data_IF_677733779159
#
_entry.id   IF_677733779159
#
_cell.length_a   1.000
_cell.length_b   1.000
_cell.length_c   1.000
_cell.angle_alpha   90.00
_cell.angle_beta   90.00
_cell.angle_gamma   90.00
#
_symmetry.space_group_name_H-M   'P 1'
#
loop_
_entity.id
_entity.type
_entity.pdbx_description
1 polymer ?
#
# COMPACT_ATOMS: atom_id res chain seq x y z
N UNK A 1 -30.98 -70.05 -2.14
CA UNK A 1 -30.39 -71.19 -1.44
C UNK A 1 -28.95 -70.84 -1.29
N UNK A 2 -28.27 -71.16 -1.03
CA UNK A 2 -27.04 -70.89 -0.12
C UNK A 2 -25.82 -70.43 -0.71
N UNK A 3 -25.23 -69.32 0.30
CA UNK A 3 -24.22 -69.79 1.00
C UNK A 3 -22.92 -69.97 -0.20
N UNK A 4 -21.27 -70.08 0.17
CA UNK A 4 -20.52 -70.16 1.34
C UNK A 4 -19.32 -69.02 1.02
N UNK A 5 -18.87 -68.70 1.78
CA UNK A 5 -17.87 -67.89 1.82
C UNK A 5 -16.31 -68.89 2.02
N UNK A 6 -14.85 -68.19 2.08
CA UNK A 6 -13.61 -68.66 2.45
C UNK A 6 -12.70 -67.64 1.48
N UNK A 7 -11.87 -66.81 1.98
CA UNK A 7 -10.76 -66.51 3.22
C UNK A 7 -9.85 -67.02 2.74
N UNK A 8 -8.03 -66.26 2.31
CA UNK A 8 -7.35 -66.28 2.28
C UNK A 8 -6.58 -66.02 3.33
N UNK A 9 -6.25 -66.50 3.69
CA UNK A 9 -4.30 -66.57 5.12
C UNK A 9 -3.33 -68.21 4.74
N UNK A 10 -2.29 -67.73 4.97
CA UNK A 10 -1.12 -67.95 4.68
C UNK A 10 0.01 -67.71 3.63
N UNK A 11 1.17 -67.79 4.02
CA UNK A 11 2.56 -68.02 4.90
C UNK A 11 3.69 -67.82 4.71
N UNK A 12 4.60 -67.10 5.56
CA UNK A 12 6.24 -67.34 5.85
C UNK A 12 7.19 -68.71 4.86
N UNK A 13 8.11 -68.20 4.52
CA UNK A 13 9.72 -68.63 5.32
C UNK A 13 10.22 -68.48 4.21
N UNK A 14 11.99 -67.72 4.71
CA UNK A 14 13.28 -67.81 4.94
C UNK A 14 14.08 -68.75 4.79
N UNK A 15 15.19 -68.45 4.28
CA UNK A 15 16.15 -68.35 4.01
C UNK A 15 17.47 -67.97 4.64
N UNK A 16 17.94 -68.21 5.49
CA UNK A 16 19.35 -67.30 6.93
C UNK A 16 20.15 -68.31 6.39
N UNK A 17 21.53 -67.75 6.11
CA UNK A 17 22.86 -68.43 6.27
C UNK A 17 23.79 -67.71 6.69
N UNK A 18 24.50 -67.84 7.60
CA UNK A 18 25.41 -67.21 8.68
C UNK A 18 26.61 -67.06 8.63
N UNK A 19 27.03 -66.15 9.20
CA UNK A 19 28.20 -66.03 9.78
C UNK A 19 29.00 -64.82 9.61
N UNK A 20 29.36 -64.14 11.47
CA UNK A 20 29.94 -63.19 11.53
C UNK A 20 31.65 -63.28 11.80
N UNK A 21 32.69 -62.46 12.31
CA UNK A 21 32.87 -61.51 12.17
C UNK A 21 33.96 -60.61 12.03
N UNK A 22 34.59 -59.30 11.45
CA UNK A 22 35.79 -58.93 11.74
C UNK A 22 35.56 -57.31 11.71
N UNK A 23 36.42 -57.00 13.07
CA UNK A 23 36.84 -55.61 12.77
C UNK A 23 37.65 -54.92 12.27
N UNK A 24 37.68 -53.68 11.61
CA UNK A 24 38.64 -52.49 11.47
C UNK A 24 37.90 -51.47 10.48
N UNK A 25 38.36 -49.86 10.89
CA UNK A 25 38.50 -48.90 10.45
C UNK A 25 38.08 -48.27 9.47
N UNK A 26 37.42 -47.40 9.45
CA UNK A 26 37.73 -45.88 8.52
C UNK A 26 36.63 -44.94 7.78
N UNK A 27 36.23 -44.11 8.55
CA UNK A 27 35.50 -43.33 8.24
C UNK A 27 35.53 -42.14 6.67
N UNK A 28 34.23 -42.08 6.12
CA UNK A 28 34.17 -41.15 5.51
C UNK A 28 33.27 -40.08 5.66
N UNK A 29 33.37 -38.66 6.16
CA UNK A 29 32.30 -37.71 6.96
C UNK A 29 31.19 -37.66 5.63
N UNK A 30 30.37 -37.32 6.85
CA UNK A 30 28.57 -37.10 5.94
C UNK A 30 28.79 -35.76 5.38
N UNK A 31 28.16 -35.26 4.21
CA UNK A 31 27.64 -34.28 3.78
C UNK A 31 26.58 -33.77 5.03
N UNK A 32 26.84 -32.26 5.46
CA UNK A 32 26.10 -31.70 6.16
C UNK A 32 24.93 -31.47 5.31
N UNK A 33 23.85 -31.78 5.45
CA UNK A 33 22.36 -31.68 5.72
C UNK A 33 22.04 -30.81 6.30
N UNK A 34 21.30 -29.82 5.99
CA UNK A 34 20.81 -28.67 7.11
C UNK A 34 20.02 -29.67 8.21
N UNK A 35 19.64 -28.68 9.07
CA UNK A 35 18.59 -29.03 10.10
C UNK A 35 17.29 -29.44 9.38
N UNK A 36 16.24 -30.32 9.80
CA UNK A 36 14.57 -29.98 9.24
C UNK A 36 14.62 -28.69 9.86
N UNK A 37 13.53 -27.91 9.23
CA UNK A 37 12.70 -26.83 10.01
C UNK A 37 11.91 -26.80 11.24
N UNK A 38 12.16 -25.64 12.42
CA UNK A 38 11.84 -26.18 13.57
C UNK A 38 10.49 -26.14 13.90
N UNK A 39 10.00 -27.63 14.27
CA UNK A 39 8.25 -27.62 14.46
C UNK A 39 7.64 -26.57 15.59
N UNK A 40 7.18 -25.38 15.29
CA UNK A 40 6.40 -24.32 16.24
C UNK A 40 5.78 -25.06 17.48
N UNK A 41 5.17 -26.12 16.98
CA UNK A 41 4.14 -26.39 18.38
C UNK A 41 4.83 -27.34 19.15
N UNK A 42 6.06 -27.84 18.73
CA UNK A 42 6.79 -28.29 20.25
C UNK A 42 7.67 -27.52 21.25
N UNK A 43 7.57 -26.37 20.88
CA UNK A 43 8.60 -25.59 21.73
C UNK A 43 8.05 -25.28 22.81
N UNK A 44 8.44 -25.98 24.37
CA UNK A 44 8.29 -25.44 25.51
C UNK A 44 7.94 -24.37 25.78
N UNK A 45 8.91 -23.41 25.31
CA UNK A 45 8.70 -22.36 25.80
C UNK A 45 7.28 -21.35 25.29
N UNK A 46 6.25 -22.18 24.61
CA UNK A 46 4.70 -21.54 23.99
C UNK A 46 4.05 -22.57 24.14
N UNK A 47 3.92 -23.20 25.74
CA UNK A 47 3.02 -23.51 26.31
C UNK A 47 2.67 -22.36 27.05
N UNK A 48 1.23 -22.30 27.17
CA UNK A 48 0.54 -20.99 27.53
C UNK A 48 0.37 -21.95 29.04
N UNK A 49 1.09 -21.54 30.12
CA UNK A 49 0.50 -22.28 31.77
C UNK A 49 -0.83 -21.83 32.13
N UNK A 50 -1.67 -22.69 31.68
CA UNK A 50 -2.81 -23.15 32.19
C UNK A 50 -3.45 -23.40 33.76
N UNK A 51 -2.25 -23.00 34.52
CA UNK A 51 -2.45 -23.31 35.88
C UNK A 51 -2.39 -22.32 36.68
N UNK A 52 -2.82 -21.06 36.12
CA UNK A 52 -3.38 -20.06 37.26
C UNK A 52 -4.64 -19.70 37.87
N UNK A 53 -4.85 -21.14 38.97
CA UNK A 53 -6.17 -20.68 39.40
C UNK A 53 -6.37 -19.45 40.30
N UNK A 54 -7.54 -18.77 39.96
CA UNK A 54 -7.76 -17.60 40.62
C UNK A 54 -7.58 -18.19 42.20
N UNK A 55 -7.57 -18.07 43.41
CA UNK A 55 -7.90 -18.11 45.11
C UNK A 55 -9.06 -17.31 45.28
N UNK A 56 -9.63 -17.82 45.89
CA UNK A 56 -10.90 -17.59 46.07
C UNK A 56 -11.00 -15.97 47.05
N UNK A 57 -11.53 -15.23 46.92
CA UNK A 57 -12.00 -13.97 47.33
C UNK A 57 -13.37 -14.00 46.93
N UNK A 58 -13.86 -13.48 48.18
CA UNK A 58 -15.00 -13.51 48.51
C UNK A 58 -16.32 -13.22 47.39
N UNK A 59 -17.59 -13.04 46.83
CA UNK A 59 -17.80 -12.40 45.92
C UNK A 59 -18.83 -10.94 46.56
N UNK A 60 -17.35 -9.82 46.56
CA UNK A 60 -18.40 -8.57 46.44
C UNK A 60 -18.64 -8.29 44.54
N UNK A 61 -19.63 -7.96 44.95
CA UNK A 61 -20.44 -7.73 43.33
C UNK A 61 -20.08 -6.61 42.44
N UNK A 62 -18.89 -6.98 42.18
CA UNK A 62 -18.00 -5.55 41.08
C UNK A 62 -19.09 -5.72 39.49
N UNK A 63 -19.88 -4.45 39.55
CA UNK A 63 -20.15 -4.15 38.50
C UNK A 63 -19.74 -3.54 37.49
N UNK A 64 -18.10 -4.18 37.22
CA UNK A 64 -17.49 -3.90 36.21
C UNK A 64 -17.20 -4.94 35.23
N UNK A 65 -17.62 -6.49 36.03
CA UNK A 65 -17.76 -7.72 34.92
C UNK A 65 -18.41 -7.25 33.49
N UNK A 66 -19.71 -6.54 33.79
CA UNK A 66 -20.70 -6.70 32.93
C UNK A 66 -20.51 -5.89 31.56
N UNK A 67 -18.72 -5.18 31.57
CA UNK A 67 -18.17 -4.35 30.66
C UNK A 67 -16.51 -4.83 30.13
N UNK A 68 -16.93 -6.12 30.03
CA UNK A 68 -15.59 -6.98 28.98
C UNK A 68 -16.01 -7.12 27.57
N UNK A 69 -15.26 -6.59 26.79
CA UNK A 69 -15.32 -6.36 25.80
C UNK A 69 -15.44 -7.74 25.12
N UNK A 70 -14.33 -9.07 25.72
CA UNK A 70 -14.25 -10.14 25.22
C UNK A 70 -15.37 -11.24 25.35
N UNK A 71 -16.22 -10.90 26.38
CA UNK A 71 -17.68 -11.68 26.40
C UNK A 71 -18.82 -11.16 25.75
N UNK A 72 -18.15 -9.66 24.96
CA UNK A 72 -19.56 -9.54 24.14
C UNK A 72 -19.99 -10.62 23.13
N UNK A 73 -21.34 -11.14 23.09
CA UNK A 73 -21.54 -12.00 21.88
C UNK A 73 -21.65 -11.31 20.56
N UNK A 74 -21.10 -11.82 19.49
CA UNK A 74 -21.51 -11.79 17.69
C UNK A 74 -22.59 -10.85 17.81
N UNK A 75 -23.81 -11.52 18.29
CA UNK A 75 -25.22 -11.21 18.07
C UNK A 75 -25.55 -9.25 18.60
N UNK A 76 -24.73 -9.47 19.82
CA UNK A 76 -24.81 -7.77 20.30
C UNK A 76 -23.83 -7.03 19.70
N UNK A 77 -22.64 -7.37 19.20
CA UNK A 77 -21.77 -6.54 18.36
C UNK A 77 -22.70 -6.15 16.62
N UNK A 78 -23.23 -7.33 16.49
CA UNK A 78 -24.30 -6.87 14.97
C UNK A 78 -25.52 -6.28 15.01
N UNK A 79 -25.86 -6.20 16.58
CA UNK A 79 -26.72 -4.94 16.61
C UNK A 79 -26.27 -3.52 17.26
N UNK A 80 -25.24 -3.27 18.08
CA UNK A 80 -24.37 -2.14 18.16
C UNK A 80 -24.36 -1.49 16.21
N UNK A 81 -23.70 -2.53 15.68
CA UNK A 81 -23.23 -2.06 14.47
C UNK A 81 -24.53 -1.24 13.63
N UNK A 82 -25.98 -2.02 13.20
CA UNK A 82 -26.99 -2.20 13.01
C UNK A 82 -27.64 -0.49 13.40
N UNK A 83 -27.57 -0.36 14.57
CA UNK A 83 -27.64 0.75 15.46
C UNK A 83 -27.13 1.87 14.90
N UNK A 84 -25.81 1.92 15.02
CA UNK A 84 -24.86 2.75 14.23
C UNK A 84 -24.99 2.99 13.15
N UNK A 85 -25.63 2.48 12.24
CA UNK A 85 -25.77 2.23 10.61
C UNK A 85 -27.17 3.20 10.42
N UNK A 86 -27.97 2.65 11.49
CA UNK A 86 -29.54 3.12 11.14
C UNK A 86 -29.41 4.96 11.56
N UNK A 87 -28.74 5.05 12.78
CA UNK A 87 -28.53 6.26 13.07
C UNK A 87 -27.90 7.27 12.04
N UNK A 88 -26.56 7.32 11.61
CA UNK A 88 -25.86 7.77 10.28
C UNK A 88 -27.02 7.42 9.42
N UNK A 89 -27.95 6.99 8.94
CA UNK A 89 -28.93 7.25 8.09
C UNK A 89 -30.03 8.17 8.55
N UNK A 90 -30.67 8.18 9.26
CA UNK A 90 -31.20 9.05 10.06
C UNK A 90 -30.73 10.60 9.97
N UNK A 91 -29.54 11.05 10.64
CA UNK A 91 -28.74 11.83 10.46
C UNK A 91 -28.70 12.40 9.39
N UNK A 92 -28.02 11.27 8.27
CA UNK A 92 -27.83 12.16 6.84
C UNK A 92 -29.34 12.22 6.07
N UNK A 93 -30.14 11.66 6.25
CA UNK A 93 -31.48 12.15 5.73
C UNK A 93 -31.36 11.92 4.29
N UNK A 94 -32.96 11.36 3.67
CA UNK A 94 -33.17 11.01 1.92
C UNK A 94 -32.14 12.33 1.39
N UNK A 95 -30.52 12.08 1.03
CA UNK A 95 -30.37 12.95 0.26
C UNK A 95 -30.30 12.49 -1.32
N UNK A 96 -30.91 13.04 -2.27
CA UNK A 96 -31.24 12.20 -3.42
C UNK A 96 -29.80 12.45 -4.01
N UNK A 97 -29.24 10.97 -4.41
CA UNK A 97 -28.25 10.68 -5.42
C UNK A 97 -28.05 12.22 -5.92
N UNK A 98 -26.48 12.73 -5.89
CA UNK A 98 -26.52 14.02 -6.86
C UNK A 98 -26.04 13.78 -7.53
N UNK A 99 -27.08 13.79 -8.92
CA UNK A 99 -26.89 13.54 -10.33
C UNK A 99 -25.68 13.96 -10.67
N UNK A 100 -24.97 13.36 -10.89
CA UNK A 100 -23.91 13.35 -11.95
C UNK A 100 -24.15 15.09 -12.41
N UNK A 101 -22.84 15.92 -12.71
CA UNK A 101 -23.11 17.93 -12.45
C UNK A 101 -23.93 17.10 -14.37
N UNK A 102 -24.86 17.43 -14.68
CA UNK A 102 -25.48 17.58 -15.87
C UNK A 102 -25.00 19.52 -16.01
N UNK A 103 -23.58 19.38 -15.85
CA UNK A 103 -23.95 20.68 -17.30
C UNK A 103 -23.35 20.06 -18.29
N UNK A 104 -24.28 20.32 -19.61
CA UNK A 104 -23.60 20.31 -20.87
C UNK A 104 -22.55 20.79 -20.44
N UNK A 105 -21.58 19.87 -21.12
CA UNK A 105 -20.10 20.22 -21.38
C UNK A 105 -20.52 21.55 -22.74
N UNK A 106 -21.03 22.72 -22.70
CA UNK A 106 -21.13 23.72 -23.39
C UNK A 106 -20.10 23.47 -24.50
N UNK A 107 -20.35 22.86 -25.63
CA UNK A 107 -19.58 22.32 -26.82
C UNK A 107 -18.93 23.55 -27.59
N UNK A 108 -18.77 24.44 -26.44
CA UNK A 108 -16.95 25.53 -26.89
C UNK A 108 -15.89 25.37 -25.59
N UNK A 109 -16.07 24.92 -25.05
CA UNK A 109 -15.07 24.30 -24.02
C UNK A 109 -13.69 23.74 -24.00
N UNK A 110 -14.89 22.54 -24.87
CA UNK A 110 -13.44 21.94 -25.61
C UNK A 110 -12.35 22.42 -26.25
N UNK A 111 -12.09 23.73 -26.65
CA UNK A 111 -11.02 24.24 -27.19
C UNK A 111 -10.24 24.86 -26.36
N UNK A 112 -10.88 25.38 -24.83
CA UNK A 112 -10.44 25.67 -23.75
C UNK A 112 -9.71 24.95 -22.80
N UNK A 113 -10.28 23.46 -22.77
CA UNK A 113 -9.58 22.76 -22.18
C UNK A 113 -8.52 21.94 -23.01
N UNK A 114 -8.79 22.08 -24.50
CA UNK A 114 -7.70 21.74 -25.23
C UNK A 114 -6.13 23.22 -25.28
N UNK A 115 -6.74 24.26 -25.28
CA UNK A 115 -5.74 24.89 -25.06
C UNK A 115 -5.11 25.11 -23.98
N UNK A 116 -5.75 24.68 -22.56
CA UNK A 116 -5.05 24.55 -21.31
C UNK A 116 -4.26 23.15 -21.51
N UNK A 117 -4.57 22.44 -21.61
CA UNK A 117 -3.58 21.25 -22.25
C UNK A 117 -2.51 21.63 -23.41
N UNK A 118 -3.14 22.17 -23.72
CA UNK A 118 -1.68 22.74 -24.90
C UNK A 118 -0.72 23.79 -24.47
N UNK A 119 -0.89 24.67 -23.74
CA UNK A 119 -0.33 25.39 -22.76
C UNK A 119 0.54 24.28 -21.95
N UNK A 120 -0.22 23.64 -21.22
CA UNK A 120 0.38 22.30 -20.22
C UNK A 120 1.90 22.18 -21.14
N UNK A 121 1.64 21.63 -22.08
CA UNK A 121 2.06 20.37 -23.05
C UNK A 121 3.42 21.41 -23.18
N UNK A 122 2.93 22.89 -24.32
CA UNK A 122 4.16 23.78 -24.94
C UNK A 122 4.83 24.59 -23.96
N UNK A 123 4.25 24.62 -21.95
CA UNK A 123 5.25 25.03 -21.48
C UNK A 123 6.07 24.30 -20.60
N UNK A 124 5.82 22.94 -20.99
CA UNK A 124 6.14 21.62 -20.12
C UNK A 124 7.65 21.42 -21.19
N UNK A 125 7.40 21.41 -22.97
CA UNK A 125 8.17 21.29 -24.24
C UNK A 125 9.38 22.11 -24.21
N UNK A 126 8.73 23.48 -23.95
CA UNK A 126 9.79 24.62 -23.75
C UNK A 126 10.99 24.81 -22.27
N UNK A 127 9.90 23.70 -21.08
CA UNK A 127 11.24 23.78 -20.25
C UNK A 127 12.10 22.91 -20.57
N UNK A 128 11.86 21.62 -21.11
CA UNK A 128 12.61 20.31 -21.18
C UNK A 128 13.43 20.60 -22.23
N UNK A 129 13.28 21.65 -23.25
CA UNK A 129 14.22 21.70 -24.59
C UNK A 129 15.40 23.12 -24.16
N UNK A 130 14.95 23.61 -22.97
CA UNK A 130 15.73 24.70 -22.29
C UNK A 130 16.77 24.10 -21.49
N UNK A 131 15.97 22.74 -20.50
CA UNK A 131 16.79 21.74 -19.87
C UNK A 131 18.06 21.60 -20.90
N UNK A 132 17.60 20.67 -21.71
CA UNK A 132 18.61 19.97 -22.89
C UNK A 132 19.46 20.87 -23.07
N UNK A 133 19.32 22.11 -23.81
CA UNK A 133 20.41 23.19 -24.36
C UNK A 133 21.25 23.66 -23.01
N UNK A 134 21.21 23.59 -21.97
CA UNK A 134 21.60 23.95 -20.61
C UNK A 134 22.54 22.92 -20.54
N UNK A 135 21.77 21.62 -20.66
CA UNK A 135 23.31 19.97 -20.82
C UNK A 135 24.06 20.65 -21.83
N UNK A 136 23.55 20.51 -22.98
CA UNK A 136 24.28 20.64 -24.41
C UNK A 136 25.59 21.57 -23.85
N UNK A 137 25.29 22.92 -23.60
CA UNK A 137 26.10 24.18 -23.14
C UNK A 137 27.23 23.44 -22.17
N UNK A 138 26.94 23.35 -21.25
CA UNK A 138 27.68 22.43 -19.74
C UNK A 138 28.68 21.25 -20.62
N UNK A 139 28.08 20.41 -20.98
CA UNK A 139 29.31 19.84 -21.80
C UNK A 139 30.24 20.28 -22.65
N UNK A 140 29.59 21.06 -23.35
CA UNK A 140 30.75 22.07 -24.49
C UNK A 140 31.73 22.95 -23.44
N UNK A 141 31.28 23.37 -22.56
CA UNK A 141 32.25 24.05 -21.73
C UNK A 141 33.21 23.09 -20.93
N UNK A 142 32.45 22.27 -20.74
CA UNK A 142 33.92 20.91 -19.77
C UNK A 142 34.72 20.64 -21.11
N UNK A 143 34.13 20.35 -22.29
CA UNK A 143 34.88 19.73 -23.43
C UNK A 143 35.65 21.16 -23.55
N UNK A 144 35.76 22.41 -23.74
CA UNK A 144 36.56 23.24 -23.78
C UNK A 144 37.47 23.89 -22.69
N UNK A 145 37.04 23.39 -21.82
CA UNK A 145 37.63 23.65 -20.11
C UNK A 145 38.59 22.59 -20.04
N UNK A 146 38.56 20.92 -20.59
CA UNK A 146 39.70 20.04 -20.75
C UNK A 146 40.53 20.26 -21.96
N UNK A 147 40.10 20.86 -22.85
CA UNK A 147 41.31 21.29 -24.05
C UNK A 147 42.09 22.52 -23.43
N UNK A 148 41.60 23.27 -22.89
CA UNK A 148 42.39 24.12 -22.27
C UNK A 148 43.53 24.09 -21.21
N UNK A 149 42.95 22.77 -20.41
CA UNK A 149 43.90 22.10 -19.71
C UNK A 149 45.15 21.30 -20.05
N UNK A 150 44.90 20.77 -21.40
CA UNK A 150 45.69 20.02 -22.16
C UNK A 150 46.68 21.32 -22.85
N UNK A 151 46.26 21.99 -23.25
CA UNK A 151 47.17 22.86 -24.11
C UNK A 151 48.17 23.57 -22.87
N UNK A 152 47.35 24.07 -21.72
CA UNK A 152 48.82 24.20 -20.59
C UNK A 152 49.32 23.24 -19.91
N UNK A 153 49.15 21.85 -19.98
CA UNK A 153 49.76 20.85 -19.34
C UNK A 153 51.11 21.04 -20.85
N UNK A 154 50.86 20.66 -22.12
CA UNK A 154 51.51 20.42 -22.86
C UNK A 154 52.82 21.91 -23.17
N UNK A 155 52.05 23.20 -23.09
CA UNK A 155 53.02 24.46 -22.63
C UNK A 155 54.44 24.35 -21.53
N UNK A 156 53.45 23.72 -20.53
CA UNK A 156 54.45 23.68 -19.63
C UNK A 156 55.11 22.77 -19.75
N UNK A 157 55.27 21.38 -20.47
CA UNK A 157 55.93 20.62 -20.41
C UNK A 157 57.05 21.00 -21.60
N UNK A 158 56.87 22.04 -22.48
CA UNK A 158 57.37 22.90 -23.26
C UNK A 158 58.89 23.72 -22.59
N UNK A 159 57.79 24.33 -21.91
CA UNK A 159 58.84 25.17 -21.17
C UNK A 159 59.70 24.42 -20.32
N UNK A 160 59.76 23.18 -19.15
CA UNK A 160 60.39 22.59 -18.67
C UNK A 160 61.21 21.95 -19.57
N UNK A 161 61.11 21.30 -20.69
CA UNK A 161 61.65 20.65 -21.80
C UNK A 161 63.33 22.05 -22.54
N UNK A 162 62.49 23.47 -22.69
CA UNK A 162 63.74 24.37 -22.54
C UNK A 162 64.07 25.19 -21.63
N UNK A 163 63.89 25.22 -20.65
CA UNK A 163 64.60 25.04 -19.49
C UNK A 163 66.10 24.17 -19.19
N UNK A 164 65.57 22.37 -19.25
CA UNK A 164 66.39 21.40 -18.92
C UNK A 164 67.34 21.51 -19.89
N UNK A 165 67.70 22.35 -21.02
CA UNK A 165 68.34 22.71 -22.42
C UNK A 165 68.64 24.00 -21.87
N UNK A 166 68.85 24.58 -20.95
CA UNK A 166 69.45 25.82 -20.94
C UNK A 166 70.73 25.96 -19.82
N UNK A 167 70.03 25.27 -18.69
CA UNK A 167 71.05 25.07 -17.69
C UNK A 167 71.25 23.77 -17.61
N UNK A 168 72.31 23.17 -18.30
CA UNK A 168 73.76 22.61 -17.84
C UNK A 168 74.22 23.05 -16.57
N UNK A 169 74.85 21.62 -15.51
CA UNK A 169 75.42 22.06 -14.59
C UNK A 169 74.77 22.00 -12.92
N UNK A 170 74.59 21.31 -12.48
CA UNK A 170 74.75 20.57 -10.86
C UNK A 170 73.48 21.07 -10.15
N UNK A 171 73.72 19.87 -8.83
CA UNK A 171 72.53 20.08 -7.76
C UNK A 171 71.69 19.33 -7.69
N UNK A 172 71.30 17.57 -7.75
CA UNK A 172 70.35 16.94 -7.21
C UNK A 172 70.03 17.19 -5.26
N UNK A 173 68.94 17.49 -5.00
CA UNK A 173 68.70 17.40 -3.73
C UNK A 173 67.24 17.79 -3.26
N UNK A 174 66.10 18.71 -4.34
CA UNK A 174 65.28 19.40 -4.25
C UNK A 174 63.69 18.32 -4.70
N UNK A 175 64.53 17.45 -5.81
CA UNK A 175 63.63 16.84 -6.59
C UNK A 175 63.03 15.39 -5.86
N UNK A 176 63.36 14.87 -5.04
CA UNK A 176 62.87 13.98 -4.28
C UNK A 176 61.81 14.12 -2.92
N UNK A 177 61.63 15.09 -2.68
CA UNK A 177 61.02 15.74 -1.52
C UNK A 177 59.69 16.48 -2.39
N UNK A 178 59.64 16.55 -3.94
CA UNK A 178 58.84 17.60 -4.85
C UNK A 178 57.76 15.95 -4.72
N UNK A 179 58.58 15.02 -5.82
CA UNK A 179 58.38 13.60 -5.80
C UNK A 179 57.89 13.04 -4.75
N UNK A 180 58.11 13.05 -3.52
CA UNK A 180 57.55 12.77 -2.48
C UNK A 180 56.27 12.92 -1.96
N UNK A 181 55.93 14.14 -1.80
CA UNK A 181 54.88 15.15 -1.83
C UNK A 181 53.78 15.33 -3.03
N UNK A 182 54.24 15.16 -4.43
CA UNK A 182 53.55 14.54 -5.24
C UNK A 182 52.84 13.26 -4.97
N UNK A 183 53.82 12.14 -4.47
CA UNK A 183 53.23 10.78 -4.09
C UNK A 183 52.11 10.87 -2.71
N UNK A 184 52.53 11.61 -1.72
CA UNK A 184 51.53 11.46 -0.99
C UNK A 184 50.31 12.32 -0.82
N UNK A 185 50.53 13.08 -1.79
CA UNK A 185 48.73 13.97 -2.33
C UNK A 185 47.99 13.57 -2.85
N UNK A 186 49.03 12.41 -3.87
CA UNK A 186 48.08 11.53 -5.09
C UNK A 186 47.27 9.94 -4.05
N UNK A 187 48.42 10.03 -2.88
CA UNK A 187 47.72 9.27 -2.20
C UNK A 187 46.49 9.44 -0.84
N UNK A 188 46.11 10.70 -0.80
CA UNK A 188 45.18 11.62 -0.27
C UNK A 188 43.95 11.55 -0.52
N UNK A 189 44.29 11.68 -1.81
CA UNK A 189 42.76 11.67 -3.10
C UNK A 189 42.52 10.62 -3.22
N UNK A 190 43.49 9.58 -3.05
CA UNK A 190 42.39 8.33 -3.61
C UNK A 190 42.36 7.69 -2.27
N UNK A 191 42.48 8.32 -1.40
CA UNK A 191 41.48 8.15 -0.07
C UNK A 191 40.50 8.57 0.24
N UNK A 192 40.34 9.69 -0.51
CA UNK A 192 39.03 10.68 0.31
C UNK A 192 38.06 10.29 -1.34
N UNK A 193 38.28 10.17 -2.39
CA UNK A 193 37.15 9.21 -2.87
C UNK A 193 36.73 7.57 -2.15
N UNK A 194 37.80 6.89 -1.69
CA UNK A 194 37.24 5.63 -1.27
C UNK A 194 36.15 5.93 0.15
N UNK A 195 35.88 7.19 0.49
CA UNK A 195 35.06 7.99 1.91
C UNK A 195 34.20 8.01 1.21
N UNK A 196 34.31 9.13 -0.09
CA UNK A 196 32.95 9.49 -0.69
C UNK A 196 31.40 8.26 -1.22
N UNK A 197 31.82 6.78 -0.57
CA UNK A 197 30.65 5.89 -0.90
C UNK A 197 30.39 5.59 0.15
N UNK A 198 30.30 5.56 1.50
CA UNK A 198 29.34 5.48 2.44
C UNK A 198 27.94 5.89 3.43
N UNK A 199 27.29 6.03 2.19
CA UNK A 199 25.63 6.08 3.44
C UNK A 199 24.86 4.59 2.85
N UNK A 200 24.90 3.91 3.77
CA UNK A 200 23.69 3.37 3.03
C UNK A 200 24.13 1.52 2.22
N UNK A 201 24.93 0.92 2.80
CA UNK A 201 24.50 -0.78 3.27
C UNK A 201 24.55 -1.77 2.11
N UNK A 202 24.60 -1.61 1.42
CA UNK A 202 24.56 -2.40 -0.39
C UNK A 202 26.03 -2.51 -0.92
N UNK A 203 26.85 -3.49 -0.80
CA UNK A 203 28.16 -3.72 -1.65
C UNK A 203 27.58 -4.26 -2.83
N UNK A 204 27.56 -3.27 -3.99
CA UNK A 204 27.48 -3.80 -5.51
C UNK A 204 28.92 -4.39 -5.96
N UNK A 205 29.03 -5.21 -6.13
CA UNK A 205 29.98 -6.22 -6.63
C UNK A 205 30.29 -5.89 -8.04
N UNK A 206 31.46 -4.82 -8.20
CA UNK A 206 31.57 -3.96 -9.25
C UNK A 206 32.59 -5.17 -10.20
N UNK A 207 32.16 -5.77 -11.34
CA UNK A 207 32.27 -6.62 -12.10
C UNK A 207 34.04 -6.15 -12.64
N UNK A 208 34.61 -6.82 -12.65
CA UNK A 208 36.11 -6.68 -12.78
C UNK A 208 36.57 -7.32 -14.03
N UNK A 209 36.33 -6.88 -15.71
CA UNK A 209 36.27 -6.78 -16.95
C UNK A 209 36.02 -5.72 -17.86
N UNK A 210 36.99 -4.88 -18.14
CA UNK A 210 36.70 -4.46 -18.63
C UNK A 210 38.13 -3.20 -19.02
N UNK A 211 39.21 -3.30 -19.07
CA UNK A 211 40.85 -3.05 -19.62
C UNK A 211 40.43 -3.59 -20.90
N UNK A 212 40.10 -2.90 -21.71
CA UNK A 212 40.44 -3.02 -23.58
C UNK A 212 40.40 -1.77 -24.50
N UNK A 213 41.41 -1.21 -24.80
CA UNK A 213 41.42 -0.19 -25.83
C UNK A 213 40.16 0.69 -26.47
N UNK A 214 40.21 1.62 -26.59
CA UNK A 214 39.52 2.24 -27.23
C UNK A 214 39.75 2.18 -29.08
N UNK A 215 38.55 1.59 -29.77
CA UNK A 215 38.56 1.51 -30.80
C UNK A 215 36.68 1.65 -31.10
N UNK A 216 36.41 2.89 -31.60
CA UNK A 216 35.12 2.29 -32.97
C UNK A 216 34.35 1.45 -32.71
N UNK A 217 33.29 1.45 -32.09
CA UNK A 217 31.73 1.21 -32.39
C UNK A 217 30.89 1.89 -31.61
N UNK A 218 29.81 2.63 -31.37
CA UNK A 218 28.90 2.89 -30.56
C UNK A 218 27.61 1.88 -30.19
N UNK A 219 27.56 2.04 -28.86
CA UNK A 219 26.81 0.93 -28.38
C UNK A 219 25.22 1.76 -28.05
N UNK A 220 24.49 1.06 -28.88
CA UNK A 220 22.98 1.26 -28.46
C UNK A 220 22.43 2.54 -27.99
N UNK A 221 21.96 3.97 -28.56
CA UNK A 221 20.90 4.72 -28.10
C UNK A 221 19.81 3.73 -28.10
N UNK A 222 19.32 2.89 -27.20
CA UNK A 222 17.80 2.51 -26.73
C UNK A 222 17.37 4.07 -26.14
N UNK A 223 16.22 4.66 -26.70
CA UNK A 223 15.65 5.47 -25.99
C UNK A 223 15.38 5.12 -24.90
N UNK A 224 15.66 5.80 -23.71
CA UNK A 224 15.36 5.80 -22.27
C UNK A 224 13.30 5.64 -22.39
N UNK A 225 13.31 4.12 -22.03
CA UNK A 225 12.47 4.18 -21.99
C UNK A 225 11.28 5.19 -21.20
N UNK A 226 10.04 5.37 -21.84
CA UNK A 226 9.44 6.56 -21.13
C UNK A 226 8.68 6.22 -19.99
N UNK A 227 9.65 6.90 -18.71
CA UNK A 227 9.06 6.61 -17.35
C UNK A 227 8.02 7.03 -16.92
N UNK A 228 7.23 6.06 -16.79
CA UNK A 228 5.66 5.85 -16.51
C UNK A 228 5.25 6.75 -15.09
N UNK A 229 5.02 7.76 -15.00
CA UNK A 229 4.67 9.10 -14.23
C UNK A 229 3.77 8.45 -13.45
N UNK A 230 3.27 7.08 -12.96
CA UNK A 230 2.03 6.76 -12.06
C UNK A 230 1.38 7.85 -11.69
N UNK A 231 0.20 8.21 -12.65
CA UNK A 231 -0.94 9.24 -12.27
C UNK A 231 -0.53 10.34 -12.82
N UNK A 232 0.37 10.84 -13.85
CA UNK A 232 0.19 11.70 -14.51
C UNK A 232 -0.89 11.97 -15.69
N UNK A 233 -1.97 11.19 -15.72
CA UNK A 233 -3.25 10.75 -16.53
C UNK A 233 -4.28 10.94 -15.39
N UNK A 234 -4.11 11.02 -14.23
CA UNK A 234 -5.13 10.16 -13.28
C UNK A 234 -5.95 11.78 -13.26
N UNK A 235 -7.28 11.39 -12.82
CA UNK A 235 -8.74 12.32 -12.76
C UNK A 235 -8.27 12.93 -11.64
N UNK A 236 -8.90 14.10 -11.17
CA UNK A 236 -8.68 14.75 -9.50
C UNK A 236 -8.84 14.02 -8.64
N UNK A 237 -9.06 13.45 -7.49
CA UNK A 237 -9.53 12.57 -6.57
C UNK A 237 -10.89 12.80 -5.93
N UNK A 238 -10.97 14.42 -5.80
CA UNK A 238 -12.88 14.13 -5.98
C UNK A 238 -13.48 13.61 -6.65
N UNK A 239 -13.23 13.38 -8.02
CA UNK A 239 -14.10 12.59 -8.90
C UNK A 239 -13.92 10.70 -8.79
N UNK A 240 -12.55 10.71 -8.77
CA UNK A 240 -12.09 9.60 -8.60
C UNK A 240 -13.27 9.07 -7.04
N UNK A 241 -12.42 9.88 -5.85
CA UNK A 241 -13.62 9.32 -5.04
C UNK A 241 -15.06 9.51 -5.30
N UNK A 242 -15.93 10.21 -6.05
CA UNK A 242 -17.08 10.37 -6.22
C UNK A 242 -17.43 9.11 -7.15
N UNK A 243 -16.73 8.66 -7.95
CA UNK A 243 -16.78 7.44 -8.94
C UNK A 243 -16.80 6.50 -8.18
N UNK A 244 -15.82 5.93 -7.12
CA UNK A 244 -16.22 5.07 -6.66
C UNK A 244 -17.52 4.85 -5.44
N UNK A 245 -17.48 6.09 -4.86
CA UNK A 245 -18.98 6.02 -3.96
C UNK A 245 -20.11 5.66 -4.02
N UNK A 246 -20.40 6.07 -5.36
CA UNK A 246 -21.49 5.62 -6.54
C UNK A 246 -21.39 4.25 -6.91
N UNK A 247 -20.61 3.27 -6.36
CA UNK A 247 -20.82 2.30 -6.39
C UNK A 247 -21.57 1.21 -5.38
N UNK A 248 -21.41 2.30 -4.21
CA UNK A 248 -22.48 1.33 -2.85
C UNK A 248 -23.61 1.63 -3.39
N UNK A 249 -24.30 2.68 -4.22
CA UNK A 249 -25.46 3.21 -4.60
C UNK A 249 -26.48 2.16 -5.17
N UNK A 250 -27.45 1.86 -4.77
CA UNK A 250 -28.31 1.17 -5.05
C UNK A 250 -29.39 1.97 -5.98
N UNK A 251 -30.12 1.34 -7.11
CA UNK A 251 -30.81 2.33 -8.04
C UNK A 251 -32.58 2.51 -6.90
N UNK A 252 -32.75 1.09 -6.15
CA UNK A 252 -33.81 1.75 -5.46
C UNK A 252 -33.31 1.45 -3.67
N UNK A 253 -33.81 1.64 -2.65
CA UNK A 253 -34.08 1.50 -1.33
C UNK A 253 -34.63 0.18 -1.50
N UNK A 254 -33.65 -0.94 -0.72
CA UNK A 254 -33.64 -2.40 -0.37
C UNK A 254 -35.13 -2.76 0.63
N UNK A 255 -35.90 -3.36 0.19
CA UNK A 255 -37.00 -3.54 1.57
C UNK A 255 -36.47 -4.14 2.37
N UNK A 256 -35.80 -4.84 2.40
CA UNK A 256 -35.41 -5.14 3.94
C UNK A 256 -34.29 -4.33 4.90
N UNK A 257 -34.36 -4.56 6.24
CA UNK A 257 -33.76 -3.58 6.97
C UNK A 257 -32.72 -3.56 6.88
N UNK A 258 -31.63 -2.72 7.30
CA UNK A 258 -30.52 -3.34 7.80
C UNK A 258 -29.97 -4.13 8.93
N UNK A 259 -30.95 -4.38 9.59
CA UNK A 259 -30.98 -5.23 11.14
C UNK A 259 -31.17 -6.61 10.28
N UNK A 260 -32.02 -6.44 9.40
CA UNK A 260 -32.33 -7.79 8.92
C UNK A 260 -31.51 -8.46 8.07
N UNK A 261 -31.18 -7.73 7.25
CA UNK A 261 -29.78 -7.99 6.46
C UNK A 261 -28.91 -8.50 7.03
N UNK A 262 -28.54 -7.95 8.00
CA UNK A 262 -27.00 -8.30 8.85
C UNK A 262 -27.48 -9.43 9.77
N UNK A 263 -28.51 -9.62 10.63
CA UNK A 263 -29.07 -10.89 10.72
C UNK A 263 -29.30 -12.24 9.74
N UNK A 264 -29.74 -11.74 8.32
CA UNK A 264 -29.19 -13.07 7.47
C UNK A 264 -27.89 -13.57 7.08
N UNK A 265 -27.09 -12.34 6.65
CA UNK A 265 -25.82 -12.23 7.14
C UNK A 265 -25.08 -13.38 8.51
N UNK A 266 -25.63 -12.68 9.80
CA UNK A 266 -25.09 -13.75 10.64
C UNK A 266 -25.49 -15.24 10.37
N UNK A 267 -27.00 -15.36 9.87
CA UNK A 267 -27.63 -16.86 9.82
C UNK A 267 -26.61 -17.97 8.81
N UNK A 268 -25.87 -17.35 7.58
CA UNK A 268 -25.32 -18.27 7.13
C UNK A 268 -23.84 -18.01 7.26
N UNK A 269 -23.46 -17.12 7.26
CA UNK A 269 -22.11 -16.62 7.65
C UNK A 269 -21.67 -15.67 8.57
N UNK A 270 -21.77 -16.78 9.69
CA UNK A 270 -21.20 -16.52 11.54
C UNK A 270 -19.84 -15.65 11.66
N UNK A 271 -19.76 -14.36 11.85
CA UNK A 271 -18.33 -13.61 11.65
C UNK A 271 -18.06 -13.45 13.31
N UNK A 272 -17.28 -13.32 13.83
CA UNK A 272 -16.75 -12.91 14.79
C UNK A 272 -16.62 -11.20 15.46
N UNK A 273 -17.21 -11.17 16.73
CA UNK A 273 -17.28 -9.75 17.39
C UNK A 273 -16.59 -8.59 16.70
N UNK A 274 -15.63 -8.97 16.82
CA UNK A 274 -14.51 -8.00 16.51
C UNK A 274 -14.65 -7.46 14.99
N UNK A 275 -14.89 -8.55 13.85
CA UNK A 275 -15.68 -8.02 12.68
C UNK A 275 -16.72 -7.00 12.63
N UNK A 276 -17.63 -7.80 13.24
CA UNK A 276 -19.00 -6.38 13.50
C UNK A 276 -18.71 -4.92 14.02
N UNK A 277 -17.76 -5.13 14.99
CA UNK A 277 -17.02 -4.04 15.58
C UNK A 277 -16.39 -2.88 14.51
N UNK A 278 -15.17 -3.97 14.16
CA UNK A 278 -14.26 -3.11 12.81
C UNK A 278 -15.12 -2.69 11.50
N UNK A 279 -16.08 -3.09 11.28
CA UNK A 279 -17.13 -2.97 10.22
C UNK A 279 -17.90 -1.60 10.91
N UNK A 280 -17.99 -1.53 12.10
CA UNK A 280 -19.35 -0.16 12.50
C UNK A 280 -18.08 1.04 12.58
N UNK A 281 -16.30 0.48 13.06
CA UNK A 281 -15.66 1.70 12.95
C UNK A 281 -15.01 1.91 11.54
N UNK A 282 -15.33 1.15 10.88
CA UNK A 282 -14.48 1.68 9.23
C UNK A 282 -15.56 2.84 9.00
N UNK A 283 -17.11 2.19 8.75
CA UNK A 283 -18.12 2.97 8.42
C UNK A 283 -18.13 4.46 9.10
N UNK A 284 -17.60 4.18 10.85
CA UNK A 284 -17.90 5.44 10.99
C UNK A 284 -16.73 6.54 10.42
N UNK A 285 -15.56 5.94 10.22
CA UNK A 285 -14.24 6.57 9.29
C UNK A 285 -14.80 7.83 8.14
N UNK A 286 -15.39 6.66 7.91
CA UNK A 286 -15.60 7.15 6.42
C UNK A 286 -16.52 8.10 6.35
N UNK A 287 -17.70 8.08 7.39
CA UNK A 287 -19.20 8.84 7.42
C UNK A 287 -18.68 10.17 8.14
N UNK A 288 -18.15 9.93 9.04
CA UNK A 288 -17.79 10.95 10.03
C UNK A 288 -16.59 11.42 10.33
N UNK A 289 -15.22 10.87 10.06
CA UNK A 289 -14.37 11.39 10.00
C UNK A 289 -13.52 12.15 8.83
N UNK A 290 -13.89 11.46 7.88
CA UNK A 290 -13.30 11.63 6.83
C UNK A 290 -14.44 12.73 5.95
N UNK A 291 -15.70 11.72 6.22
CA UNK A 291 -16.87 12.60 5.00
C UNK A 291 -16.85 12.34 3.94
N UNK A 292 -16.35 10.83 3.57
CA UNK A 292 -16.01 10.44 1.85
C UNK A 292 -17.52 10.04 1.51
N UNK A 293 -18.37 9.76 2.22
CA UNK A 293 -19.02 8.84 2.01
C UNK A 293 -20.26 9.18 2.79
N UNK A 294 -21.69 9.80 2.23
CA UNK A 294 -22.91 9.90 3.54
C UNK A 294 -24.03 8.75 3.27
N UNK A 295 -23.92 8.28 4.41
CA UNK A 295 -24.53 6.96 4.59
C UNK A 295 -26.04 7.15 4.45
N UNK A 296 -27.05 6.66 3.61
CA UNK A 296 -28.07 6.53 2.97
C UNK A 296 -28.94 5.30 2.78
N UNK A 297 -30.17 5.14 3.39
CA UNK A 297 -31.01 4.29 2.67
C UNK A 297 -30.91 3.41 1.17
N UNK A 298 -30.51 4.01 0.71
CA UNK A 298 -29.69 3.40 -0.66
C UNK A 298 -28.14 3.11 -0.79
N UNK A 299 -27.28 3.15 0.20
CA UNK A 299 -25.88 2.57 -0.09
C UNK A 299 -25.87 2.01 1.14
N UNK A 300 -26.75 1.95 2.37
CA UNK A 300 -26.15 1.15 3.67
C UNK A 300 -26.10 -0.55 3.29
N UNK A 301 -27.14 -1.30 2.82
CA UNK A 301 -26.83 -2.76 2.71
C UNK A 301 -25.50 -2.92 1.74
N UNK A 302 -25.46 -2.00 1.10
CA UNK A 302 -23.64 -2.13 0.28
C UNK A 302 -22.68 -2.01 1.12
N UNK A 303 -22.43 -0.60 1.05
CA UNK A 303 -21.64 -0.58 2.03
C UNK A 303 -21.26 -1.49 3.54
N UNK A 304 -22.36 -1.77 4.23
CA UNK A 304 -21.97 -3.03 5.43
C UNK A 304 -21.63 -4.23 4.91
N UNK A 305 -22.28 -4.48 3.57
CA UNK A 305 -21.71 -5.93 3.04
C UNK A 305 -20.20 -5.82 2.59
N UNK A 306 -20.04 -4.82 2.13
CA UNK A 306 -18.14 -4.62 1.65
C UNK A 306 -17.63 -4.20 2.98
N UNK A 307 -17.98 -4.16 3.96
CA UNK A 307 -16.67 -3.44 5.15
C UNK A 307 -17.15 -4.88 5.87
N UNK A 308 -18.08 -5.47 6.13
CA UNK A 308 -17.94 -6.77 6.99
C UNK A 308 -17.28 -7.73 5.68
N UNK A 309 -17.18 -7.79 4.37
CA UNK A 309 -15.91 -8.50 3.81
C UNK A 309 -15.11 -8.54 3.99
N UNK A 310 -14.03 -7.17 3.41
CA UNK A 310 -13.10 -6.30 3.92
C UNK A 310 -12.05 -6.76 5.67
N UNK A 311 -13.56 -6.15 6.49
CA UNK A 311 -13.02 -6.19 7.95
C UNK A 311 -12.89 -8.33 8.50
N UNK A 312 -14.16 -9.02 7.77
CA UNK A 312 -13.48 -10.64 8.01
C UNK A 312 -12.20 -10.90 7.48
N UNK A 313 -12.04 -10.42 6.15
CA UNK A 313 -10.99 -10.80 5.45
C UNK A 313 -9.04 -10.04 6.10
N UNK A 314 -9.58 -9.50 7.10
CA UNK A 314 -8.62 -8.48 7.74
C UNK A 314 -8.09 -8.71 9.01
N UNK A 315 -9.25 -9.63 9.78
CA UNK A 315 -8.88 -9.34 11.12
C UNK A 315 -9.49 -11.41 11.38
N UNK A 316 -9.87 -11.98 10.29
CA UNK A 316 -10.15 -13.43 10.85
C UNK A 316 -8.98 -14.17 10.02
N UNK A 317 -8.47 -15.31 10.26
CA UNK A 317 -7.28 -16.11 9.51
C UNK A 317 -8.13 -16.99 8.83
N UNK A 318 -9.77 -17.21 8.91
CA UNK A 318 -10.09 -17.92 7.60
C UNK A 318 -11.61 -17.31 7.02
N UNK A 319 -11.53 -17.19 6.06
CA UNK A 319 -12.79 -16.17 5.28
C UNK A 319 -13.82 -17.18 4.95
N UNK A 320 -15.05 -16.56 4.43
CA UNK A 320 -15.76 -17.47 3.70
C UNK A 320 -15.33 -17.37 2.09
N UNK A 321 -15.66 -18.29 1.33
CA UNK A 321 -15.52 -18.19 -0.16
C UNK A 321 -16.62 -17.36 -1.11
N UNK A 322 -15.51 -16.63 -1.45
CA UNK A 322 -16.73 -15.46 -2.01
C UNK A 322 -17.48 -15.70 -2.91
N UNK A 323 -17.99 -16.82 -3.34
CA UNK A 323 -19.05 -16.95 -4.06
C UNK A 323 -20.42 -17.31 -2.92
N UNK A 324 -19.54 -18.10 -1.24
CA UNK A 324 -20.90 -17.75 -0.71
C UNK A 324 -21.31 -16.64 -0.20
N UNK A 325 -20.69 -15.95 0.07
CA UNK A 325 -20.70 -14.11 0.43
C UNK A 325 -21.77 -13.40 -0.49
N UNK A 326 -21.22 -13.52 -1.74
CA UNK A 326 -22.45 -13.09 -2.76
C UNK A 326 -23.78 -13.50 -2.66
N UNK A 327 -23.87 -14.75 -2.99
CA UNK A 327 -24.91 -15.50 -2.23
C UNK A 327 -25.96 -14.82 -1.25
N UNK A 328 -25.24 -14.81 0.01
CA UNK A 328 -26.22 -14.68 0.67
C UNK A 328 -26.44 -12.99 0.84
N UNK A 329 -24.89 -12.21 0.92
CA UNK A 329 -25.48 -10.53 0.51
C UNK A 329 -26.57 -10.26 -1.17
N UNK A 330 -26.72 -11.21 -1.71
CA UNK A 330 -27.60 -10.79 -2.65
C UNK A 330 -27.16 -10.20 -3.80
N UNK A 331 -25.93 -9.94 -4.21
CA UNK A 331 -25.21 -9.94 -5.15
C UNK A 331 -24.50 -10.68 -5.98
N UNK A 332 -23.70 -10.35 -7.20
CA UNK A 332 -23.28 -11.14 -8.13
C UNK A 332 -21.70 -11.29 -7.77
N UNK A 333 -20.95 -11.99 -7.87
CA UNK A 333 -19.61 -12.15 -7.42
C UNK A 333 -18.74 -10.67 -7.76
N UNK A 334 -19.22 -10.23 -9.04
CA UNK A 334 -18.21 -9.64 -9.64
C UNK A 334 -18.42 -8.06 -9.17
N UNK A 335 -19.98 -8.11 -8.81
CA UNK A 335 -20.33 -6.94 -8.08
C UNK A 335 -19.47 -7.05 -6.36
N UNK A 336 -19.56 -8.38 -5.61
CA UNK A 336 -19.29 -7.84 -4.33
C UNK A 336 -17.17 -7.43 -4.43
N UNK A 337 -17.08 -8.52 -5.41
CA UNK A 337 -15.17 -8.12 -5.64
C UNK A 337 -15.57 -6.51 -6.20
N UNK A 338 -16.08 -5.73 -6.61
CA UNK A 338 -15.93 -4.44 -7.14
C UNK A 338 -16.52 -3.51 -5.45
N UNK A 339 -17.81 -4.02 -4.94
CA UNK A 339 -17.62 -3.39 -3.61
C UNK A 339 -16.29 -3.38 -2.50
N UNK A 340 -15.88 -4.76 -2.52
CA UNK A 340 -14.43 -5.07 -1.83
C UNK A 340 -13.65 -3.88 -2.44
N UNK A 341 -13.40 -3.98 -3.33
CA UNK A 341 -11.68 -3.15 -4.05
C UNK A 341 -12.34 -1.48 -3.84
N UNK A 342 -13.80 -1.01 -4.04
CA UNK A 342 -14.15 0.31 -3.45
C UNK A 342 -14.08 0.79 -1.94
N UNK A 343 -14.34 -0.42 -1.02
CA UNK A 343 -14.16 -0.14 -0.11
C UNK A 343 -12.65 -0.04 0.33
N UNK A 344 -11.84 -0.66 0.30
CA UNK A 344 -10.40 -0.55 0.10
C UNK A 344 -9.92 0.65 -0.19
N UNK A 345 -10.10 1.05 -1.11
CA UNK A 345 -9.85 2.66 -1.62
C UNK A 345 -10.32 3.87 -0.66
N UNK A 346 -11.52 3.33 -0.47
CA UNK A 346 -11.96 4.62 0.71
C UNK A 346 -11.32 4.52 1.50
N UNK A 347 -11.30 3.54 2.24
CA UNK A 347 -10.52 3.16 3.25
C UNK A 347 -9.06 3.79 3.73
N UNK A 348 -8.42 3.82 2.42
CA UNK A 348 -6.83 4.31 2.08
C UNK A 348 -5.75 2.92 2.33
N UNK A 349 -6.58 1.68 2.61
CA UNK A 349 -6.16 0.63 2.65
C UNK A 349 -5.40 0.37 4.62
N UNK A 350 -6.26 1.33 5.41
CA UNK A 350 -6.38 1.55 6.83
C UNK A 350 -6.42 0.44 7.71
N UNK A 351 -6.54 -0.85 7.22
CA UNK A 351 -7.79 -1.69 7.60
C UNK A 351 -7.07 -2.49 8.84
N UNK A 352 -6.09 -2.24 9.65
CA UNK A 352 -5.71 -2.71 11.04
C UNK A 352 -6.08 -2.09 12.08
N UNK A 353 -6.58 -2.74 13.08
CA UNK A 353 -7.52 -2.44 14.42
C UNK A 353 -7.08 -3.07 15.05
N UNK A 354 -6.59 -2.37 16.43
CA UNK A 354 -5.97 -2.83 17.74
C UNK A 354 -7.12 -3.01 18.49
N UNK A 355 -6.60 -3.59 19.68
CA UNK A 355 -7.70 -3.84 20.52
C UNK A 355 -8.37 -2.53 21.62
N UNK A 356 -7.10 -1.69 21.84
CA UNK A 356 -7.30 -0.65 22.31
C UNK A 356 -8.77 0.61 21.36
N UNK A 357 -8.39 0.63 20.24
CA UNK A 357 -9.01 1.53 18.84
C UNK A 357 -10.42 0.54 19.32
N UNK A 358 -10.55 -0.67 19.16
CA UNK A 358 -12.06 -1.13 18.95
C UNK A 358 -12.84 -1.12 20.13
N UNK A 359 -12.08 -1.15 21.54
CA UNK A 359 -12.81 -1.22 22.93
C UNK A 359 -13.28 -0.17 22.97
N UNK A 360 -12.52 1.36 22.62
CA UNK A 360 -12.72 2.63 22.41
C UNK A 360 -13.93 2.44 21.92
N UNK A 361 -14.47 2.17 20.78
CA UNK A 361 -15.73 2.14 19.54
C UNK A 361 -16.56 1.56 20.34
N UNK A 362 -16.19 0.64 20.64
CA UNK A 362 -17.20 -0.61 21.47
C UNK A 362 -17.95 0.76 22.71
N UNK A 363 -17.00 1.19 23.45
CA UNK A 363 -18.07 1.81 24.27
C UNK A 363 -18.34 2.98 24.26
N UNK A 364 -17.98 3.60 23.03
CA UNK A 364 -18.87 4.73 22.56
C UNK A 364 -20.16 4.44 21.71
N UNK A 365 -20.07 3.27 20.74
CA UNK A 365 -21.19 2.63 20.59
C UNK A 365 -22.59 2.10 21.67
N UNK A 366 -22.23 2.09 22.46
CA UNK A 366 -22.54 0.99 23.85
C UNK A 366 -23.37 2.43 24.76
N UNK A 367 -22.73 3.19 24.69
CA UNK A 367 -23.21 4.79 25.65
C UNK A 367 -24.46 5.39 24.95
N UNK A 368 -24.18 5.24 23.68
CA UNK A 368 -25.37 6.03 22.83
C UNK A 368 -24.87 7.33 22.42
N UNK A 369 -23.75 7.48 22.83
CA UNK A 369 -22.68 8.31 22.14
C UNK A 369 -22.89 8.74 21.06
N UNK A 370 -23.11 7.92 20.39
CA UNK A 370 -22.85 7.69 18.39
C UNK A 370 -23.57 9.45 18.56
N UNK A 371 -24.57 9.35 18.83
CA UNK A 371 -25.65 11.01 18.56
C UNK A 371 -24.13 12.08 18.69
N UNK A 372 -24.03 12.34 20.10
CA UNK A 372 -22.81 13.20 20.83
C UNK A 372 -21.41 13.46 19.31
N UNK A 373 -21.05 11.83 18.93
CA UNK A 373 -20.11 12.20 17.69
C UNK A 373 -20.58 12.84 16.44
N UNK A 374 -21.58 12.82 16.52
CA UNK A 374 -22.60 13.33 15.12
C UNK A 374 -22.98 15.09 15.22
N UNK A 375 -23.27 15.06 16.90
CA UNK A 375 -23.23 16.92 17.00
C UNK A 375 -22.32 17.33 16.31
N UNK A 376 -21.26 17.20 16.35
CA UNK A 376 -20.18 17.81 15.19
C UNK A 376 -20.57 18.11 13.52
N UNK A 377 -21.42 17.61 13.54
CA UNK A 377 -22.21 17.48 12.11
C UNK A 377 -23.15 18.60 11.61
N UNK A 378 -22.71 20.05 11.82
CA UNK A 378 -23.10 20.98 11.06
C UNK A 378 -23.06 20.43 9.41
N UNK A 379 -23.83 19.27 8.88
CA UNK A 379 -23.72 19.70 7.38
C UNK A 379 -24.31 21.19 6.87
N UNK A 380 -23.70 21.45 6.20
CA UNK A 380 -23.98 23.02 5.97
C UNK A 380 -25.68 22.46 4.90
N UNK A 381 -26.72 22.97 5.14
CA UNK A 381 -28.14 22.81 4.52
C UNK A 381 -28.20 24.10 3.60
N UNK A 382 -27.20 23.61 2.43
CA UNK A 382 -27.42 24.15 0.80
C UNK A 382 -28.80 24.30 0.77
N UNK A 383 -29.34 25.68 1.34
CA UNK A 383 -30.54 26.30 0.62
C UNK A 383 -30.24 27.05 -0.58
N UNK A 384 -30.77 26.03 -0.92
CA UNK A 384 -30.71 26.40 -2.81
C UNK A 384 -32.17 27.25 -2.96
N UNK A 385 -31.77 28.78 -1.98
CA UNK A 385 -32.38 29.91 -2.52
C UNK A 385 -33.10 29.48 -3.77
N UNK A 386 -34.37 29.45 -4.07
CA UNK A 386 -35.12 29.78 -5.70
C UNK A 386 -34.93 31.02 -5.70
N UNK A 387 -33.74 31.52 -6.43
CA UNK A 387 -33.66 32.58 -7.20
C UNK A 387 -34.66 33.18 -8.23
N UNK A 388 -36.00 33.73 -7.93
CA UNK A 388 -37.23 34.21 -8.55
C UNK A 388 -36.73 34.47 -9.94
N UNK A 389 -36.59 34.11 -11.15
CA UNK A 389 -36.53 34.47 -12.25
C UNK A 389 -37.41 35.78 -12.66
N UNK A 390 -36.95 36.96 -11.67
CA UNK A 390 -37.58 38.06 -12.32
C UNK A 390 -37.38 38.43 -13.56
N UNK A 391 -38.74 38.26 -14.69
CA UNK A 391 -38.59 38.52 -16.16
C UNK A 391 -38.71 40.02 -16.28
N UNK A 392 -38.03 40.79 -15.83
CA UNK A 392 -37.79 42.17 -16.34
C UNK A 392 -36.46 42.58 -17.11
N UNK A 393 -35.25 41.94 -17.35
CA UNK A 393 -34.19 42.29 -18.12
C UNK A 393 -33.93 41.95 -19.70
N UNK A 394 -35.46 41.40 -20.03
CA UNK A 394 -34.86 41.36 -21.55
C UNK A 394 -35.78 41.80 -22.42
N UNK A 395 -35.86 43.68 -21.88
CA UNK A 395 -36.54 44.36 -23.06
C UNK A 395 -35.92 45.77 -22.38
N UNK A 396 -34.36 45.74 -22.40
CA UNK A 396 -33.60 46.96 -22.37
C UNK A 396 -31.62 46.78 -22.71
N UNK A 397 -32.14 45.56 -23.91
CA UNK A 397 -30.99 45.40 -24.71
C UNK A 397 -31.74 45.11 -26.58
N UNK A 398 -32.91 45.48 -27.08
CA UNK A 398 -33.26 46.01 -28.08
C UNK A 398 -34.32 47.36 -28.48
N UNK A 399 -33.71 48.12 -27.93
CA UNK A 399 -33.62 49.59 -28.50
C UNK A 399 -32.63 50.36 -28.44
#
# INVERSE_FOLDING_TARGET
MSATETQQVEATAAIQLQQQPNSSSVDPSPAHDPPPPPVPSSDPRLSIDNDRSPGHSTPTDNSNDEHDLFKLKPSEALQLLSASVELLVRITGDVPPTPPPKTPTDPQMSNMQAEKESIARSHSEKSLARLRAQALREEQEEKLRKQRQQQQQQEQKLKLQRESKRSGSSVGSVSKLQAYSASMSAQLIAQQDAYAQAVDGVRLKHDSLRRTNPSSSAPNLHPPEPYVVVGADSQPLNLQHGAITRKFYSKNEPPISVNQYLLRLHQFCPMSTAVYLATSLYIHRLAVEERAIPVTRRNAHRLVLAGLRVAMKALEDLSYPHTKIAKVGGVSEVELARLEISFCFLAGFELVVGEEILKKHWEVLREGKVQRMVDGMEVPKLKLEKKRKTSREVHQLMQ
#
